data_IF_472959527295
#
_entry.id   IF_472959527295
#
_cell.length_a   1.000
_cell.length_b   1.000
_cell.length_c   1.000
_cell.angle_alpha   90.00
_cell.angle_beta   90.00
_cell.angle_gamma   90.00
#
_symmetry.space_group_name_H-M   'P 1'
#
loop_
_entity.id
_entity.type
_entity.pdbx_description
1 polymer ?
#
# COMPACT_ATOMS: atom_id res chain seq x y z
N UNK A 1 15.28 -1.14 -6.65
CA UNK A 1 14.69 -1.61 -5.36
C UNK A 1 13.53 -2.69 -5.71
N UNK A 2 13.75 -3.54 -4.59
CA UNK A 2 13.26 -5.15 -5.03
C UNK A 2 12.11 -5.64 -4.23
N UNK A 3 11.36 -4.25 -3.72
CA UNK A 3 10.36 -4.13 -2.96
C UNK A 3 8.82 -3.85 -4.18
N UNK A 4 8.21 -3.83 -4.36
CA UNK A 4 6.88 -3.33 -5.43
C UNK A 4 6.18 -2.85 -3.80
N UNK A 5 5.97 -1.32 -3.99
CA UNK A 5 5.22 -0.85 -3.00
C UNK A 5 3.68 -1.28 -3.03
N UNK A 6 3.29 -2.05 -1.87
CA UNK A 6 1.97 -2.91 -1.77
C UNK A 6 1.77 -2.68 -0.24
N UNK A 7 0.48 -2.91 -0.28
CA UNK A 7 0.04 -2.89 1.29
C UNK A 7 0.48 -4.03 1.88
N UNK A 8 0.29 -4.11 3.63
CA UNK A 8 1.01 -5.06 4.56
C UNK A 8 0.08 -6.33 4.55
N UNK A 9 -1.38 -5.79 4.26
CA UNK A 9 -2.85 -7.05 3.80
C UNK A 9 -2.13 -7.68 2.70
N UNK A 10 -1.97 -6.81 1.36
CA UNK A 10 -1.29 -8.03 0.71
C UNK A 10 -0.20 -8.78 0.08
N UNK A 11 0.84 -8.17 1.13
CA UNK A 11 1.64 -9.14 1.40
C UNK A 11 1.38 -10.18 2.28
N UNK A 12 0.46 -10.14 3.06
CA UNK A 12 -0.08 -11.13 3.70
C UNK A 12 -0.49 -12.01 3.04
N UNK A 13 -1.18 -11.84 2.24
CA UNK A 13 -2.16 -12.59 1.56
C UNK A 13 -1.01 -13.31 0.22
N UNK A 14 -0.32 -12.95 -0.39
CA UNK A 14 0.73 -12.98 -1.04
C UNK A 14 1.49 -14.01 -0.37
N UNK A 15 2.22 -14.07 0.93
CA UNK A 15 3.01 -14.93 1.68
C UNK A 15 2.13 -15.91 1.97
N UNK A 16 0.89 -15.64 2.22
CA UNK A 16 0.14 -17.38 2.67
C UNK A 16 -0.34 -17.85 1.33
N UNK A 17 -0.41 -17.36 -0.15
CA UNK A 17 -0.26 -18.22 -0.73
C UNK A 17 0.89 -18.69 -1.34
N UNK A 18 1.80 -18.66 -0.84
CA UNK A 18 3.19 -19.37 -1.20
C UNK A 18 3.64 -20.30 0.14
N UNK A 19 2.67 -20.61 1.09
CA UNK A 19 2.33 -21.55 2.10
C UNK A 19 3.63 -20.95 3.06
N UNK A 20 3.96 -19.70 3.23
CA UNK A 20 5.00 -19.11 4.56
C UNK A 20 4.11 -19.37 5.25
N UNK A 21 4.54 -19.94 6.76
CA UNK A 21 3.89 -19.89 8.17
C UNK A 21 3.58 -19.09 8.57
N UNK A 22 2.28 -18.89 9.03
CA UNK A 22 1.87 -17.45 9.82
C UNK A 22 2.36 -16.59 11.01
N UNK A 23 3.52 -17.76 11.67
CA UNK A 23 4.37 -17.02 12.74
C UNK A 23 5.47 -16.49 12.10
N UNK A 24 6.04 -16.96 10.77
CA UNK A 24 7.15 -16.17 10.01
C UNK A 24 6.79 -15.09 9.40
N UNK A 25 5.40 -14.89 8.99
CA UNK A 25 4.63 -14.07 8.36
C UNK A 25 4.59 -12.64 9.70
N UNK A 26 4.10 -13.12 10.65
CA UNK A 26 4.21 -11.78 11.81
C UNK A 26 5.42 -11.58 12.30
N UNK A 27 6.64 -12.52 12.68
CA UNK A 27 8.16 -12.10 12.99
C UNK A 27 8.47 -10.80 11.80
N UNK A 28 8.07 -11.06 10.33
CA UNK A 28 8.83 -10.69 9.51
C UNK A 28 7.98 -9.42 8.62
N UNK A 29 6.92 -9.10 9.19
CA UNK A 29 5.96 -8.25 9.10
C UNK A 29 5.87 -7.38 10.34
N UNK A 30 6.13 -7.35 11.66
CA UNK A 30 5.60 -6.66 12.99
C UNK A 30 4.38 -6.55 12.75
N UNK A 31 3.89 -5.45 13.82
CA UNK A 31 2.83 -5.23 13.89
C UNK A 31 2.66 -3.35 13.82
N UNK A 32 3.29 -2.78 13.06
CA UNK A 32 3.83 -1.20 12.88
C UNK A 32 2.33 -0.32 12.13
N UNK A 33 1.38 -0.43 12.38
CA UNK A 33 0.24 0.42 11.29
C UNK A 33 0.84 1.58 11.18
N UNK A 34 1.64 2.52 12.00
CA UNK A 34 2.15 3.91 11.33
C UNK A 34 3.13 3.69 9.76
N UNK A 35 3.34 2.81 9.76
CA UNK A 35 4.21 2.30 8.44
C UNK A 35 3.63 2.46 7.48
N UNK A 36 2.38 1.97 7.79
CA UNK A 36 1.80 1.57 6.26
C UNK A 36 0.92 2.56 5.62
N UNK A 37 1.02 3.40 6.45
CA UNK A 37 -0.11 5.29 6.32
C UNK A 37 1.12 5.84 5.99
N UNK A 38 2.69 5.76 6.10
CA UNK A 38 3.53 6.56 5.72
C UNK A 38 3.89 5.84 4.61
N UNK A 39 4.20 4.47 4.09
CA UNK A 39 4.10 4.09 2.62
C UNK A 39 3.11 4.46 1.62
N UNK A 40 2.12 4.69 2.09
CA UNK A 40 0.62 5.08 1.80
C UNK A 40 1.16 6.45 0.62
N UNK A 41 1.44 7.37 1.83
CA UNK A 41 1.88 8.58 1.35
C UNK A 41 3.26 8.69 0.40
N UNK A 42 4.11 7.89 0.78
CA UNK A 42 5.44 7.74 -0.14
C UNK A 42 5.02 7.17 -1.70
N UNK A 43 4.34 6.22 -2.06
CA UNK A 43 3.12 6.07 -3.13
C UNK A 43 2.51 7.01 -4.14
N UNK A 44 1.69 7.77 -3.03
CA UNK A 44 0.81 8.81 -3.87
C UNK A 44 1.95 10.01 -4.39
N UNK A 45 3.12 10.43 -3.45
CA UNK A 45 3.85 11.39 -3.69
C UNK A 45 4.64 10.52 -4.84
N UNK A 46 5.08 9.75 -5.17
CA UNK A 46 6.05 9.58 -6.35
C UNK A 46 5.07 8.93 -7.23
N UNK A 47 3.44 8.34 -7.82
CA UNK A 47 2.66 8.31 -8.68
C UNK A 47 1.85 9.78 -8.96
N UNK A 48 1.74 10.85 -8.18
CA UNK A 48 1.61 11.90 -8.55
C UNK A 48 2.19 12.52 -9.36
N UNK A 49 4.11 12.19 -9.32
CA UNK A 49 4.97 13.00 -10.57
C UNK A 49 4.70 12.63 -11.79
N UNK A 50 3.19 11.15 -11.87
CA UNK A 50 3.52 11.25 -13.81
C UNK A 50 2.28 10.87 -13.67
N UNK A 51 2.24 11.23 -15.50
CA UNK A 51 1.03 12.11 -15.76
C UNK A 51 -0.30 11.27 -15.48
N UNK A 52 -0.07 9.70 -15.44
CA UNK A 52 -1.31 9.27 -15.86
C UNK A 52 -1.93 9.16 -14.42
N UNK A 53 -1.37 9.39 -13.21
CA UNK A 53 -1.96 9.12 -11.76
C UNK A 53 -2.31 11.01 -11.47
N UNK A 54 -2.22 11.43 -12.06
CA UNK A 54 -2.59 13.37 -11.98
C UNK A 54 -4.43 13.02 -11.89
N UNK A 55 -4.92 12.34 -12.06
CA UNK A 55 -6.23 12.05 -12.28
C UNK A 55 -6.84 10.84 -10.81
N UNK A 56 -7.51 11.73 -9.88
CA UNK A 56 -7.26 10.92 -8.74
C UNK A 56 -8.09 9.53 -8.81
N UNK A 57 -8.69 9.17 -9.33
CA UNK A 57 -9.73 7.93 -9.76
C UNK A 57 -8.96 6.97 -10.23
N UNK A 58 -7.96 6.86 -11.53
CA UNK A 58 -6.57 6.27 -11.60
C UNK A 58 -5.75 5.50 -10.46
N UNK A 59 -5.74 6.81 -9.97
CA UNK A 59 -4.74 6.93 -8.72
C UNK A 59 -5.09 5.69 -7.23
N UNK A 60 -6.76 6.19 -7.10
CA UNK A 60 -7.04 5.29 -6.35
C UNK A 60 -7.36 3.67 -6.88
N UNK A 61 -7.47 3.65 -7.80
CA UNK A 61 -8.03 2.55 -8.24
C UNK A 61 -5.94 1.63 -8.14
N UNK A 62 -4.93 2.17 -8.56
CA UNK A 62 -3.79 1.50 -8.58
C UNK A 62 -3.49 1.72 -6.77
N UNK A 63 -3.91 2.13 -5.90
CA UNK A 63 -3.37 1.99 -4.78
C UNK A 63 -4.33 0.93 -4.43
N UNK A 64 -5.68 0.58 -4.62
CA UNK A 64 -6.62 -0.59 -4.39
C UNK A 64 -5.79 -1.59 -4.94
N UNK A 65 -5.59 -1.92 -5.67
CA UNK A 65 -4.96 -2.84 -6.43
C UNK A 65 -3.39 -3.22 -5.74
N UNK A 66 -2.87 -2.52 -5.13
CA UNK A 66 -1.84 -2.55 -4.33
C UNK A 66 -2.31 -2.92 -2.74
N UNK A 67 -3.78 -3.01 -2.35
CA UNK A 67 -4.92 -3.62 -1.42
C UNK A 67 -4.64 -2.46 -0.11
N UNK A 68 -4.08 -1.43 -0.32
CA UNK A 68 -4.36 -0.21 0.46
C UNK A 68 -6.12 -0.31 0.85
N UNK A 69 -7.20 -0.02 1.67
CA UNK A 69 -8.09 0.28 2.43
C UNK A 69 -8.84 1.80 1.98
N UNK A 70 -10.06 1.57 1.07
CA UNK A 70 -10.74 2.53 0.95
C UNK A 70 -10.95 3.69 0.98
N UNK A 71 -10.94 3.34 2.84
CA UNK A 71 -11.09 5.04 3.42
C UNK A 71 -9.79 5.31 3.76
N UNK A 72 -8.78 4.27 4.01
CA UNK A 72 -7.29 5.31 3.93
C UNK A 72 -6.64 6.10 2.64
N UNK A 73 -6.99 5.29 1.79
CA UNK A 73 -6.82 5.87 0.16
C UNK A 73 -7.50 6.99 0.59
N UNK A 74 -8.55 6.99 0.42
CA UNK A 74 -9.26 8.69 0.73
C UNK A 74 -8.61 9.80 1.67
N UNK A 75 -8.78 9.36 2.75
CA UNK A 75 -8.05 10.15 3.73
C UNK A 75 -6.70 10.45 3.83
N UNK A 76 -5.99 9.55 2.53
CA UNK A 76 -4.64 10.33 2.24
C UNK A 76 -4.55 11.13 1.05
N UNK A 77 -5.49 11.03 0.14
CA UNK A 77 -5.39 12.08 -1.24
C UNK A 77 -5.96 12.90 -0.58
N UNK A 78 -7.55 13.07 0.53
CA UNK A 78 -7.77 14.24 1.15
C UNK A 78 -6.51 15.60 1.76
N UNK A 79 -5.42 14.74 2.45
CA UNK A 79 -4.64 15.99 3.18
C UNK A 79 -3.50 15.77 2.15
N UNK A 80 -3.08 15.25 0.75
CA UNK A 80 -2.79 15.91 -0.39
C UNK A 80 -3.16 16.97 -1.31
N UNK A 81 -4.55 17.61 -1.38
CA UNK A 81 -5.08 18.73 -1.94
C UNK A 81 -5.00 19.83 -0.73
#
# INVERSE_FOLDING_TARGET
QLLRPTSRRKMMLELRKKHVADDTIQVALGEEQADEQAALLDIIERKRRQSKYQDDLKLMQYLARQGFGYHDIKAALDKDN
#
